data_IF_980262288230
#
_entry.id   IF_980262288230
#
_cell.length_a   1.000
_cell.length_b   1.000
_cell.length_c   1.000
_cell.angle_alpha   90.00
_cell.angle_beta   90.00
_cell.angle_gamma   90.00
#
_symmetry.space_group_name_H-M   'P 1'
#
loop_
_entity.id
_entity.type
_entity.pdbx_description
1 polymer ?
#
# COMPACT_ATOMS: atom_id res chain seq x y z
N UNK A 1 -16.99 19.05 -2.80
CA UNK A 1 -17.04 18.47 -3.85
C UNK A 1 -15.54 17.27 -4.23
N UNK A 2 -14.98 17.99 -4.74
CA UNK A 2 -13.74 17.27 -5.16
C UNK A 2 -12.97 16.34 -4.83
N UNK A 3 -12.80 17.07 -3.22
CA UNK A 3 -12.77 15.74 -2.25
C UNK A 3 -13.24 14.25 -2.31
N UNK A 4 -14.24 14.82 -1.88
CA UNK A 4 -15.75 13.48 -2.29
C UNK A 4 -15.15 12.88 -3.26
N UNK A 5 -15.51 13.30 -4.04
CA UNK A 5 -15.48 12.59 -5.55
C UNK A 5 -14.12 11.59 -5.63
N UNK A 6 -13.11 12.20 -5.20
CA UNK A 6 -11.61 11.79 -5.04
C UNK A 6 -11.67 10.57 -4.53
N UNK A 7 -12.69 10.59 -3.40
CA UNK A 7 -12.70 9.67 -2.02
C UNK A 7 -13.20 8.08 -2.65
N UNK A 8 -14.69 8.42 -3.11
CA UNK A 8 -15.01 7.38 -3.77
C UNK A 8 -14.48 6.42 -4.93
N UNK A 9 -13.98 7.35 -5.94
CA UNK A 9 -12.82 6.53 -6.83
C UNK A 9 -11.96 5.66 -6.46
N UNK A 10 -11.40 6.53 -5.53
CA UNK A 10 -10.39 5.48 -4.41
C UNK A 10 -10.62 4.39 -4.29
N UNK A 11 -11.91 4.40 -2.83
CA UNK A 11 -12.54 3.13 -2.55
C UNK A 11 -12.66 1.98 -3.77
N UNK A 12 -13.61 2.93 -4.65
CA UNK A 12 -14.17 2.11 -6.20
C UNK A 12 -12.64 0.99 -6.64
N UNK A 13 -11.69 1.62 -6.88
CA UNK A 13 -10.47 1.28 -7.74
C UNK A 13 -9.56 0.43 -6.23
N UNK A 14 -10.03 0.60 -5.12
CA UNK A 14 -9.58 -0.15 -3.86
C UNK A 14 -10.39 -1.54 -3.62
N UNK A 15 -11.91 -1.33 -4.09
CA UNK A 15 -12.44 -2.39 -4.41
C UNK A 15 -12.36 -3.56 -5.45
N UNK A 16 -12.26 -2.78 -6.37
CA UNK A 16 -11.85 -3.33 -7.57
C UNK A 16 -10.50 -4.50 -7.83
N UNK A 17 -9.51 -3.72 -7.83
CA UNK A 17 -8.36 -4.16 -7.26
C UNK A 17 -8.29 -5.18 -6.08
N UNK A 18 -8.85 -5.03 -5.30
CA UNK A 18 -9.04 -6.25 -4.49
C UNK A 18 -9.50 -7.41 -4.58
N UNK A 19 -10.55 -7.51 -5.60
CA UNK A 19 -11.04 -8.28 -6.47
C UNK A 19 -10.89 -9.43 -7.78
N UNK A 20 -9.73 -8.38 -8.20
CA UNK A 20 -8.56 -8.32 -9.67
C UNK A 20 -7.42 -9.46 -8.91
N UNK A 21 -6.85 -8.98 -7.97
CA UNK A 21 -6.09 -9.56 -7.05
C UNK A 21 -5.94 -11.05 -6.55
N UNK A 22 -7.56 -11.09 -5.99
CA UNK A 22 -7.76 -12.38 -5.61
C UNK A 22 -8.06 -13.34 -6.67
N UNK A 23 -8.78 -13.07 -7.72
CA UNK A 23 -8.81 -13.79 -9.14
C UNK A 23 -7.32 -14.21 -9.71
N UNK A 24 -6.62 -13.23 -9.55
CA UNK A 24 -4.92 -13.41 -9.91
C UNK A 24 -4.31 -14.60 -8.85
N UNK A 25 -4.49 -14.56 -7.51
CA UNK A 25 -4.21 -15.39 -6.82
C UNK A 25 -4.60 -17.12 -6.62
N UNK A 26 -5.58 -17.59 -7.22
CA UNK A 26 -5.91 -18.80 -7.92
C UNK A 26 -4.83 -19.65 -8.46
N UNK A 27 -3.78 -18.32 -9.66
CA UNK A 27 -2.94 -19.19 -10.21
C UNK A 27 -1.59 -18.68 -9.95
N UNK A 28 -1.39 -17.54 -9.24
CA UNK A 28 0.45 -16.75 -9.00
C UNK A 28 0.32 -16.91 -7.20
N UNK A 29 1.36 -16.93 -6.81
CA UNK A 29 1.76 -16.80 -5.16
C UNK A 29 1.30 -15.31 -4.65
N UNK A 30 1.01 -15.40 -3.63
CA UNK A 30 0.97 -14.17 -3.14
C UNK A 30 2.14 -13.07 -3.00
N UNK A 31 3.40 -13.52 -2.80
CA UNK A 31 4.96 -13.23 -3.31
C UNK A 31 5.07 -12.67 -4.17
N UNK A 32 4.47 -13.64 -5.22
CA UNK A 32 5.10 -12.81 -6.54
C UNK A 32 3.62 -11.56 -6.95
N UNK A 33 2.84 -12.02 -6.24
CA UNK A 33 1.98 -11.10 -6.89
C UNK A 33 2.28 -9.66 -6.12
N UNK A 34 2.73 -9.52 -5.10
CA UNK A 34 3.03 -8.32 -4.71
C UNK A 34 4.16 -8.04 -4.85
N UNK A 35 5.06 -8.75 -5.30
CA UNK A 35 6.31 -7.95 -6.31
C UNK A 35 5.82 -7.20 -7.34
N UNK A 36 4.89 -7.84 -8.41
CA UNK A 36 4.45 -7.97 -9.35
C UNK A 36 4.01 -6.05 -9.31
N UNK A 37 2.87 -6.18 -8.64
CA UNK A 37 2.10 -4.80 -8.09
C UNK A 37 3.08 -4.04 -7.81
N UNK A 38 3.99 -3.79 -6.74
CA UNK A 38 4.62 -3.23 -5.84
C UNK A 38 5.98 -2.54 -7.06
N UNK A 39 6.71 -3.37 -7.79
CA UNK A 39 7.29 -2.59 -8.85
C UNK A 39 7.08 -2.28 -10.03
N UNK A 40 5.67 -2.66 -10.34
CA UNK A 40 4.90 -1.60 -11.61
C UNK A 40 4.52 -0.60 -11.07
N UNK A 41 4.34 -0.47 -10.09
CA UNK A 41 3.49 1.04 -9.37
C UNK A 41 5.05 1.64 -8.95
N UNK A 42 6.11 1.06 -8.22
CA UNK A 42 7.37 2.03 -8.02
C UNK A 42 7.65 2.87 -9.54
N UNK A 43 7.70 1.68 -10.42
CA UNK A 43 8.61 2.47 -12.09
C UNK A 43 7.28 3.42 -12.53
N UNK A 44 6.22 3.34 -12.29
CA UNK A 44 5.19 4.63 -12.50
C UNK A 44 5.31 5.51 -12.00
N UNK A 45 5.42 5.35 -10.79
CA UNK A 45 5.86 6.76 -9.75
C UNK A 45 7.61 7.18 -10.17
N UNK A 46 8.07 6.25 -10.24
CA UNK A 46 9.56 6.75 -10.50
C UNK A 46 9.68 7.47 -11.98
N UNK A 47 9.07 7.21 -12.90
CA UNK A 47 8.66 7.66 -14.20
C UNK A 47 8.09 9.60 -13.99
N UNK A 48 6.89 9.25 -13.33
CA UNK A 48 6.12 10.24 -12.68
C UNK A 48 6.90 11.38 -12.39
N UNK A 49 7.72 11.07 -11.20
CA UNK A 49 8.83 12.05 -10.23
C UNK A 49 9.56 12.45 -11.76
N UNK A 50 10.28 11.77 -12.53
CA UNK A 50 11.14 11.90 -13.62
C UNK A 50 10.48 13.28 -14.46
N UNK A 51 9.30 13.03 -14.98
CA UNK A 51 8.63 14.08 -15.67
C UNK A 51 8.17 15.31 -15.44
N UNK A 52 8.05 15.00 -13.74
CA UNK A 52 7.17 15.95 -13.30
C UNK A 52 8.84 17.37 -12.74
N UNK A 53 9.29 16.53 -11.78
CA UNK A 53 10.13 17.18 -10.78
C UNK A 53 11.82 17.15 -10.92
N UNK A 54 12.09 16.41 -12.28
CA UNK A 54 13.14 15.54 -12.47
C UNK A 54 14.15 14.97 -11.23
N UNK A 55 15.22 15.03 -11.06
CA UNK A 55 16.33 14.40 -9.89
C UNK A 55 16.54 15.31 -9.04
N UNK A 56 16.43 16.10 -8.64
CA UNK A 56 17.20 17.42 -8.48
C UNK A 56 16.74 17.29 -6.93
N UNK A 57 15.63 16.71 -7.26
CA UNK A 57 14.84 16.65 -5.27
C UNK A 57 15.27 15.71 -4.54
N UNK A 58 15.98 14.52 -4.89
CA UNK A 58 16.87 13.45 -4.58
C UNK A 58 17.68 13.82 -3.76
N UNK A 59 18.50 14.22 -4.09
CA UNK A 59 20.19 15.25 -3.59
C UNK A 59 19.99 15.63 -2.59
N UNK A 60 18.67 16.54 -2.19
CA UNK A 60 18.03 16.90 -0.54
C UNK A 60 17.64 15.78 0.13
N UNK A 61 17.72 14.69 -0.35
CA UNK A 61 17.04 14.04 0.89
C UNK A 61 18.22 13.73 2.28
N UNK A 62 17.92 13.61 3.47
CA UNK A 62 18.67 13.81 4.59
C UNK A 62 19.09 11.64 4.55
N UNK A 63 20.01 11.40 4.68
CA UNK A 63 20.38 10.03 5.20
C UNK A 63 20.18 9.26 5.97
N UNK A 64 19.67 9.42 6.94
CA UNK A 64 18.63 8.85 7.68
C UNK A 64 17.55 8.97 7.18
N UNK A 65 16.46 9.54 6.88
CA UNK A 65 15.23 9.76 6.41
C UNK A 65 15.05 8.55 5.04
N UNK A 66 16.35 8.57 4.32
CA UNK A 66 16.10 7.38 3.71
C UNK A 66 16.29 6.26 3.98
N UNK A 67 17.07 5.59 5.01
CA UNK A 67 17.19 4.56 6.10
C UNK A 67 15.47 4.38 6.28
N UNK A 68 15.13 5.67 7.03
CA UNK A 68 13.78 5.42 7.37
C UNK A 68 12.45 5.11 6.53
N UNK A 69 12.89 5.01 5.27
CA UNK A 69 12.20 4.91 4.29
C UNK A 69 11.89 3.65 4.02
N UNK A 70 13.14 2.90 3.76
CA UNK A 70 13.71 1.86 2.89
C UNK A 70 13.46 0.84 4.36
N UNK A 71 13.29 1.25 5.96
CA UNK A 71 13.05 0.28 6.93
C UNK A 71 11.30 0.09 6.98
N UNK A 72 10.41 1.15 6.99
CA UNK A 72 9.35 1.04 7.05
C UNK A 72 8.28 0.59 5.55
N UNK A 73 9.18 0.51 4.46
CA UNK A 73 9.13 0.41 2.96
C UNK A 73 8.80 -1.54 3.02
N UNK A 74 10.25 -1.58 3.55
CA UNK A 74 10.03 -3.13 3.61
C UNK A 74 9.29 -3.84 4.69
N UNK A 75 8.95 -2.95 5.98
CA UNK A 75 7.98 -3.89 6.39
C UNK A 75 6.43 -3.85 6.29
N UNK A 76 5.98 -2.64 5.40
CA UNK A 76 4.99 -2.61 5.19
C UNK A 76 4.40 -3.00 3.60
N UNK A 77 5.46 -2.43 2.80
CA UNK A 77 4.88 -3.42 1.57
C UNK A 77 5.17 -4.81 1.13
N UNK A 78 7.14 -4.92 1.87
CA UNK A 78 7.52 -6.33 2.19
C UNK A 78 6.43 -7.68 2.75
N UNK A 79 6.73 -6.94 4.01
CA UNK A 79 5.95 -8.12 4.93
C UNK A 79 4.44 -7.79 4.88
N UNK A 80 3.54 -6.22 5.26
CA UNK A 80 1.95 -6.51 5.78
C UNK A 80 1.47 -6.76 3.77
N UNK A 81 1.53 -5.97 3.06
CA UNK A 81 0.97 -6.60 1.65
C UNK A 81 1.34 -8.19 1.48
N UNK A 82 2.23 -8.67 1.55
CA UNK A 82 2.37 -9.87 1.64
C UNK A 82 1.29 -10.85 2.37
N UNK A 83 0.94 -10.52 3.52
CA UNK A 83 0.19 -10.98 4.66
C UNK A 83 -1.35 -10.72 4.25
N UNK A 84 -1.46 -9.29 3.66
CA UNK A 84 -2.46 -9.11 2.89
C UNK A 84 -3.08 -9.60 1.96
N UNK A 85 -2.02 -9.98 0.64
CA UNK A 85 -2.74 -10.98 -0.29
C UNK A 85 -2.86 -12.65 -0.17
N UNK A 86 -1.63 -13.06 0.98
CA UNK A 86 -1.82 -14.49 1.87
C UNK A 86 -3.66 -14.60 2.42
N UNK A 87 -3.90 -13.18 2.76
CA UNK A 87 -5.11 -13.25 3.19
C UNK A 87 -6.43 -13.39 2.47
N UNK A 88 -6.13 -12.90 1.29
CA UNK A 88 -6.94 -12.69 0.18
C UNK A 88 -7.27 -13.70 -0.09
N UNK A 89 -6.16 -14.65 -0.41
CA UNK A 89 -5.92 -16.35 -0.97
C UNK A 89 -6.54 -17.16 -0.55
N UNK A 90 -6.50 -16.85 1.22
CA UNK A 90 -7.12 -17.75 1.98
C UNK A 90 -8.50 -17.44 2.46
N UNK A 91 -8.94 -16.46 3.07
CA UNK A 91 -10.44 -15.83 3.52
C UNK A 91 -10.81 -15.14 2.63
N UNK A 92 -10.62 -14.78 1.03
CA UNK A 92 -10.94 -13.93 0.43
C UNK A 92 -11.52 -12.68 1.14
N UNK A 93 -11.79 -11.67 -0.43
CA UNK A 93 -12.23 -10.27 -0.48
C UNK A 93 -12.71 -9.97 0.45
N UNK A 94 -13.86 -10.55 0.59
CA UNK A 94 -15.58 -9.95 1.69
C UNK A 94 -15.01 -10.18 2.91
N UNK A 95 -13.90 -11.18 3.50
CA UNK A 95 -13.68 -11.24 4.63
C UNK A 95 -12.67 -10.33 5.00
N UNK A 96 -11.21 -10.20 4.31
CA UNK A 96 -10.38 -9.47 4.51
C UNK A 96 -9.98 -8.13 4.66
N UNK A 97 -10.68 -7.55 3.55
CA UNK A 97 -11.00 -6.17 3.15
C UNK A 97 -11.65 -5.70 4.37
N UNK A 98 -12.94 -5.98 4.85
CA UNK A 98 -13.16 -5.66 6.75
C UNK A 98 -12.41 -5.50 7.73
N UNK A 99 -11.90 -6.47 7.40
CA UNK A 99 -10.86 -6.93 8.54
C UNK A 99 -9.47 -5.74 8.70
N UNK A 100 -9.27 -5.60 7.38
CA UNK A 100 -8.15 -4.89 7.20
C UNK A 100 -8.65 -3.32 7.19
N UNK A 101 -9.69 -3.11 7.21
CA UNK A 101 -10.20 -1.42 7.32
C UNK A 101 -10.11 -1.07 8.82
N UNK A 102 -10.27 -2.03 9.92
CA UNK A 102 -10.06 -1.40 11.32
C UNK A 102 -8.78 -1.21 11.59
N UNK A 103 -7.26 -1.06 10.85
CA UNK A 103 -6.67 -0.67 11.10
C UNK A 103 -6.75 0.97 12.01
N UNK A 104 -7.98 1.55 11.90
CA UNK A 104 -7.54 2.41 12.39
C UNK A 104 -7.77 3.04 13.91
N UNK A 105 -8.38 1.66 14.60
CA UNK A 105 -8.14 1.58 16.06
C UNK A 105 -6.91 1.51 16.19
N UNK A 106 -5.83 0.86 15.50
CA UNK A 106 -4.26 0.44 16.52
C UNK A 106 -3.91 1.96 15.91
N UNK A 107 -4.47 2.92 14.79
CA UNK A 107 -3.48 4.01 14.34
C UNK A 107 -4.24 5.37 15.64
N UNK A 108 -5.13 4.87 15.88
CA UNK A 108 -5.77 6.06 16.89
C UNK A 108 -4.87 6.38 18.45
N UNK A 109 -4.84 4.93 18.92
CA UNK A 109 -3.75 4.52 20.23
C UNK A 109 -2.01 5.32 20.14
N UNK A 110 -1.65 5.40 19.16
CA UNK A 110 -0.56 5.79 18.63
C UNK A 110 -0.56 7.46 18.69
N UNK A 111 -1.47 7.73 18.51
CA UNK A 111 -1.83 9.17 17.82
C UNK A 111 -1.95 10.33 19.34
N UNK A 112 -2.57 9.67 20.50
CA UNK A 112 -2.39 10.20 21.45
C UNK A 112 -1.39 9.48 22.54
N UNK A 113 -0.03 9.41 22.57
CA UNK A 113 1.26 9.06 23.11
C UNK A 113 0.66 9.60 25.26
N UNK A 114 -0.18 9.87 25.05
CA UNK A 114 -0.56 10.98 26.30
C UNK A 114 -1.99 10.64 27.28
N UNK A 115 -2.92 10.20 26.32
CA UNK A 115 -4.21 9.85 27.17
C UNK A 115 -4.23 8.57 28.77
N UNK A 116 -3.27 8.57 29.02
CA UNK A 116 -3.43 7.34 30.56
C UNK A 116 -2.40 8.71 31.33
#
# INVERSE_FOLDING_TARGET
>A
MEGELLSLLAAFCWALGASIYKKSLSNVNPLVLNLFRSSSAALLLFLLLLLIHGLDHLSKLSPILIGLICFTSLITWGLGDSLYFLSLKIIGVGKTVPLTSSYPFFCVTDQYPNAR
#
